data_IF_563020261110
#
_entry.id   IF_563020261110
#
_cell.length_a   1.000
_cell.length_b   1.000
_cell.length_c   1.000
_cell.angle_alpha   90.00
_cell.angle_beta   90.00
_cell.angle_gamma   90.00
#
_symmetry.space_group_name_H-M   'P 1'
#
loop_
_entity.id
_entity.type
_entity.pdbx_description
1 polymer ?
#
# COMPACT_ATOMS: atom_id res chain seq x y z
N UNK A 1 6.83 11.12 0.36
CA UNK A 1 5.98 9.94 0.31
C UNK A 1 4.87 10.01 0.57
N UNK A 2 3.69 9.63 -0.10
CA UNK A 2 2.59 9.31 0.68
C UNK A 2 2.13 7.81 0.47
N UNK A 3 1.78 7.34 1.73
CA UNK A 3 0.86 6.39 1.64
C UNK A 3 -0.84 6.44 1.65
N UNK A 4 -1.20 5.24 0.80
CA UNK A 4 -2.54 5.34 1.15
C UNK A 4 -2.91 3.71 1.32
N UNK A 5 -3.80 3.93 2.70
CA UNK A 5 -3.43 2.67 3.29
C UNK A 5 -5.14 2.24 2.73
N UNK A 6 -5.66 0.92 2.74
CA UNK A 6 -6.86 0.80 2.46
C UNK A 6 -7.53 -0.05 3.19
N UNK A 7 -8.28 -0.24 4.37
CA UNK A 7 -8.41 -1.42 4.86
C UNK A 7 -9.84 -1.91 5.01
N UNK A 8 -10.38 -3.16 4.42
CA UNK A 8 -10.81 -4.00 3.96
C UNK A 8 -11.43 -4.62 5.07
N UNK A 9 -12.85 -4.61 5.78
CA UNK A 9 -13.80 -4.87 6.77
C UNK A 9 -14.00 -6.49 6.01
N UNK A 10 -14.15 -7.23 6.94
CA UNK A 10 -15.51 -8.46 6.24
C UNK A 10 -16.32 -8.44 6.58
N UNK A 11 -17.02 -8.87 5.19
CA UNK A 11 -18.71 -9.13 5.17
C UNK A 11 -19.37 -10.43 5.97
N UNK A 12 -18.92 -10.60 7.38
CA UNK A 12 -19.34 -11.48 8.19
C UNK A 12 -20.15 -10.99 9.23
N UNK A 13 -21.07 -11.52 9.86
CA UNK A 13 -21.79 -11.03 10.81
C UNK A 13 -21.52 -11.01 12.40
N UNK A 14 -21.38 -9.45 12.61
CA UNK A 14 -20.64 -8.65 13.45
C UNK A 14 -18.99 -8.37 13.20
N UNK A 15 -19.13 -8.58 11.89
CA UNK A 15 -17.36 -8.32 11.76
C UNK A 15 -16.78 -6.79 11.60
N UNK A 16 -17.88 -5.62 11.70
CA UNK A 16 -17.30 -4.39 11.88
C UNK A 16 -16.78 -4.17 13.54
N UNK A 17 -16.36 -2.80 13.86
CA UNK A 17 -15.76 -2.72 15.20
C UNK A 17 -15.53 -0.89 15.57
N UNK A 18 -16.25 -0.95 16.83
CA UNK A 18 -16.04 0.89 17.31
C UNK A 18 -14.71 0.72 18.23
N UNK A 19 -13.93 -0.03 18.27
CA UNK A 19 -12.54 0.10 18.62
C UNK A 19 -11.27 1.30 17.57
N UNK A 20 -10.42 1.40 18.41
CA UNK A 20 -9.45 2.16 17.97
C UNK A 20 -8.41 1.62 16.92
N UNK A 21 -8.23 1.63 15.67
CA UNK A 21 -7.49 0.59 14.76
C UNK A 21 -5.90 1.21 14.52
N UNK A 22 -5.05 0.07 14.86
CA UNK A 22 -4.09 1.00 14.48
C UNK A 22 -2.86 0.71 13.42
N UNK A 23 -2.16 0.94 13.22
CA UNK A 23 -1.37 0.31 12.18
C UNK A 23 0.34 0.57 12.14
N UNK A 24 1.20 -0.12 12.21
CA UNK A 24 2.97 -0.04 12.26
C UNK A 24 3.23 -0.50 10.95
N UNK A 25 4.11 0.02 10.26
CA UNK A 25 4.73 -0.33 8.62
C UNK A 25 5.87 -0.27 8.75
N UNK A 26 6.96 -1.42 8.00
CA UNK A 26 7.91 -2.13 8.54
C UNK A 26 8.62 -2.53 7.02
N UNK A 27 9.69 -1.25 6.51
CA UNK A 27 10.45 -1.72 5.22
C UNK A 27 11.96 -1.88 5.40
N UNK A 28 12.17 -1.62 4.65
CA UNK A 28 14.31 -2.09 4.66
C UNK A 28 14.83 -0.53 5.17
N UNK A 29 14.27 0.70 5.34
CA UNK A 29 14.52 1.88 5.87
C UNK A 29 14.17 2.30 7.14
N UNK A 30 13.61 1.01 8.04
CA UNK A 30 13.05 1.18 8.84
C UNK A 30 11.43 0.87 9.58
N UNK A 31 11.28 1.57 10.34
CA UNK A 31 9.75 1.23 10.44
C UNK A 31 8.85 2.69 10.92
N UNK A 32 7.56 2.79 10.69
CA UNK A 32 6.78 3.69 11.17
C UNK A 32 6.81 3.81 13.01
N UNK A 33 6.28 5.12 13.59
CA UNK A 33 5.35 4.55 14.27
C UNK A 33 4.27 3.92 14.55
N UNK A 34 3.52 3.54 15.68
CA UNK A 34 1.91 3.20 15.84
C UNK A 34 1.05 4.52 15.23
N UNK A 35 0.50 4.41 14.00
CA UNK A 35 -0.26 5.36 13.45
C UNK A 35 -2.07 4.79 14.03
N UNK A 36 -2.86 5.71 14.49
CA UNK A 36 -4.00 5.14 14.63
C UNK A 36 -4.87 5.36 12.95
N UNK A 37 -5.44 4.86 13.17
CA UNK A 37 -6.61 5.08 11.68
C UNK A 37 -7.62 5.63 11.85
N UNK A 38 -7.72 6.71 11.68
CA UNK A 38 -9.36 7.14 12.16
C UNK A 38 -9.57 8.25 10.67
N UNK A 39 -10.93 8.67 10.53
CA UNK A 39 -11.37 9.56 9.45
C UNK A 39 -12.42 10.43 10.08
N UNK A 40 -13.26 11.13 9.36
CA UNK A 40 -14.59 12.41 10.00
C UNK A 40 -15.56 11.12 9.93
N UNK A 41 -15.66 9.68 8.89
CA UNK A 41 -16.54 9.02 8.52
C UNK A 41 -16.78 7.98 10.17
N UNK A 42 -17.70 7.28 9.65
CA UNK A 42 -17.73 6.27 10.43
C UNK A 42 -16.69 4.77 10.05
N UNK A 43 -16.20 4.22 10.62
CA UNK A 43 -15.06 3.52 10.10
C UNK A 43 -14.79 2.25 10.46
N UNK A 44 -14.33 1.15 9.83
CA UNK A 44 -14.59 -0.31 9.90
C UNK A 44 -15.91 -0.82 10.40
N UNK A 45 -17.05 -0.51 9.58
CA UNK A 45 -17.92 -0.88 9.49
C UNK A 45 -17.98 -2.16 8.69
N UNK A 46 -19.09 -3.21 8.72
CA UNK A 46 -19.18 -4.89 8.39
C UNK A 46 -19.05 -4.55 6.79
N UNK A 47 -18.28 -4.96 6.16
CA UNK A 47 -18.17 -4.80 4.56
C UNK A 47 -17.71 -3.71 4.18
N UNK A 48 -17.52 -3.04 4.78
CA UNK A 48 -16.69 -1.44 4.38
C UNK A 48 -15.52 -1.22 3.55
N UNK A 49 -14.68 -0.72 2.91
CA UNK A 49 -13.36 -0.41 2.15
C UNK A 49 -13.37 0.93 3.07
N UNK A 50 -12.37 1.25 4.06
CA UNK A 50 -11.76 2.31 4.12
C UNK A 50 -10.42 2.65 3.98
N UNK A 51 -9.94 4.07 3.44
CA UNK A 51 -8.95 4.75 2.58
C UNK A 51 -8.73 5.75 3.65
N UNK A 52 -7.16 5.95 4.28
CA UNK A 52 -6.62 6.45 5.02
C UNK A 52 -5.20 6.89 4.17
N UNK A 53 -4.93 8.49 4.41
CA UNK A 53 -4.08 9.26 3.66
C UNK A 53 -3.17 9.61 4.76
N UNK A 54 -1.75 8.91 4.41
CA UNK A 54 -0.34 8.72 5.33
C UNK A 54 0.26 9.91 4.88
N UNK A 55 0.89 10.86 5.62
CA UNK A 55 2.39 11.92 4.33
C UNK A 55 3.04 11.83 5.05
N UNK A 56 4.00 11.46 4.11
CA UNK A 56 5.42 12.05 4.84
C UNK A 56 5.89 13.27 4.95
N UNK A 57 5.79 13.83 6.68
CA UNK A 57 6.14 15.34 6.89
C UNK A 57 7.87 15.34 7.24
N UNK A 58 8.59 16.12 6.68
CA UNK A 58 9.71 16.60 7.11
C UNK A 58 10.17 17.57 8.30
N UNK A 59 8.73 18.17 8.34
CA UNK A 59 9.29 19.00 9.95
C UNK A 59 7.69 19.04 10.19
N UNK A 60 7.57 19.50 11.54
CA UNK A 60 6.15 19.13 12.48
C UNK A 60 5.30 20.45 12.16
N UNK A 61 3.89 20.14 12.39
CA UNK A 61 2.46 20.66 12.47
C UNK A 61 1.96 21.20 11.80
N UNK A 62 0.66 19.71 11.22
CA UNK A 62 -0.35 20.01 10.54
C UNK A 62 -1.10 18.74 11.56
N UNK A 63 -2.29 19.72 12.57
CA UNK A 63 -2.94 18.35 13.53
C UNK A 63 -4.23 17.41 12.69
N UNK A 64 -3.88 17.16 11.47
CA UNK A 64 -5.32 16.56 10.54
C UNK A 64 -4.56 15.93 9.43
N UNK A 65 -3.47 15.39 9.63
CA UNK A 65 -3.34 14.43 8.96
C UNK A 65 -2.36 13.14 9.92
N UNK A 66 -2.34 11.89 9.05
CA UNK A 66 -1.57 10.60 9.94
C UNK A 66 -0.24 11.13 9.11
N UNK A 67 0.63 11.20 10.37
CA UNK A 67 2.21 11.63 9.54
C UNK A 67 2.84 10.26 9.42
N UNK A 68 3.84 9.79 8.35
CA UNK A 68 4.80 9.14 9.07
C UNK A 68 6.13 8.80 7.95
N UNK A 69 6.77 8.44 8.54
CA UNK A 69 8.50 8.23 8.19
C UNK A 69 8.44 7.48 7.04
N UNK A 70 8.97 7.39 5.86
CA UNK A 70 9.38 6.58 4.96
C UNK A 70 9.92 5.63 5.04
N UNK A 71 9.69 3.86 4.82
CA UNK A 71 10.16 2.67 5.37
C UNK A 71 10.53 2.65 4.57
N UNK A 72 10.75 2.71 3.07
CA UNK A 72 11.35 2.44 2.04
C UNK A 72 10.48 0.67 1.39
N UNK A 73 11.07 -0.27 0.84
CA UNK A 73 10.77 -1.38 0.16
C UNK A 73 9.80 -2.00 1.53
N UNK A 74 8.77 -1.91 1.72
CA UNK A 74 7.16 -2.87 2.95
C UNK A 74 7.70 -4.16 2.63
N UNK A 75 7.61 -4.83 3.96
CA UNK A 75 7.59 -6.28 3.82
C UNK A 75 7.29 -6.65 4.75
N UNK A 76 6.64 -5.90 5.29
CA UNK A 76 5.46 -6.51 6.82
C UNK A 76 4.61 -5.40 7.49
N UNK A 77 3.16 -5.62 7.91
CA UNK A 77 2.73 -4.75 8.65
C UNK A 77 2.28 -5.45 9.72
N UNK A 78 2.28 -4.47 11.09
CA UNK A 78 1.17 -4.77 12.16
C UNK A 78 -0.10 -4.04 12.33
N UNK A 79 -1.12 -4.83 12.52
CA UNK A 79 -2.55 -4.24 12.83
C UNK A 79 -2.85 -5.00 13.60
N UNK A 80 -3.56 -3.22 14.53
CA UNK A 80 -4.30 -4.17 16.13
C UNK A 80 -5.88 -3.08 15.99
N UNK A 81 -6.39 -3.74 17.32
CA UNK A 81 -7.57 -2.78 17.85
C UNK A 81 -6.94 -2.79 19.46
N UNK A 82 -8.05 -2.26 20.23
CA UNK A 82 -7.38 -1.64 21.67
C UNK A 82 -9.21 -2.32 22.41
N UNK A 83 -9.78 -3.46 21.94
CA UNK A 83 -10.83 -3.59 22.60
C UNK A 83 -11.63 -2.64 23.06
N UNK A 84 -11.81 -1.49 22.72
CA UNK A 84 -12.62 -0.21 23.22
C UNK A 84 -13.74 -0.27 22.29
N UNK A 85 -15.03 -0.29 23.78
CA UNK A 85 -16.50 0.09 22.80
C UNK A 85 -17.30 -1.21 22.76
N UNK A 86 -18.38 -1.25 22.29
CA UNK A 86 -19.23 -1.98 22.31
C UNK A 86 -19.48 -2.47 20.87
N UNK A 87 -19.15 -4.01 20.93
CA UNK A 87 -18.38 -5.08 19.73
C UNK A 87 -17.56 -4.80 18.99
N UNK A 88 -16.19 -5.00 20.17
CA UNK A 88 -15.17 -4.33 19.88
C UNK A 88 -14.05 -5.61 19.09
N UNK A 89 -14.85 -6.69 18.70
CA UNK A 89 -14.32 -7.84 17.81
C UNK A 89 -14.62 -7.18 16.25
N UNK A 90 -13.24 -7.15 15.99
CA UNK A 90 -13.05 -6.88 14.37
C UNK A 90 -12.89 -8.34 13.32
N UNK A 91 -13.45 -8.19 12.35
CA UNK A 91 -12.84 -9.24 11.36
C UNK A 91 -12.38 -8.13 9.95
N UNK A 92 -11.16 -8.50 10.19
CA UNK A 92 -9.85 -8.19 9.15
C UNK A 92 -10.30 -8.86 7.72
N UNK A 93 -10.34 -8.34 6.31
CA UNK A 93 -10.61 -9.04 5.28
C UNK A 93 -9.15 -9.27 4.95
N UNK A 94 -8.71 -7.81 4.84
CA UNK A 94 -7.43 -7.28 4.11
C UNK A 94 -6.91 -6.39 4.14
N UNK A 95 -5.49 -5.51 3.85
CA UNK A 95 -4.99 -3.72 4.12
C UNK A 95 -4.26 -4.43 2.56
N UNK A 96 -4.66 -2.95 1.81
CA UNK A 96 -3.79 -2.70 0.53
C UNK A 96 -2.71 -1.31 0.90
N UNK A 97 -1.92 -1.22 1.02
CA UNK A 97 -1.11 -0.19 1.04
C UNK A 97 -0.31 0.34 -0.49
N UNK A 98 -0.81 1.48 -0.77
CA UNK A 98 -0.18 2.41 -2.09
C UNK A 98 1.20 3.42 -1.85
N UNK A 99 1.80 3.27 -2.50
CA UNK A 99 3.32 4.26 -2.41
C UNK A 99 3.39 4.72 -3.82
N UNK A 100 3.77 6.25 -3.94
CA UNK A 100 4.39 6.65 -4.86
C UNK A 100 6.17 6.65 -4.54
N UNK A 101 6.90 5.63 -5.44
CA UNK A 101 7.97 5.42 -6.26
C UNK A 101 8.59 6.63 -7.34
N UNK A 102 9.82 6.96 -7.01
CA UNK A 102 10.67 7.51 -8.54
C UNK A 102 11.25 6.24 -9.05
N UNK A 103 11.12 5.75 -9.89
CA UNK A 103 11.76 4.84 -11.05
C UNK A 103 12.26 5.24 -12.21
N UNK A 104 12.88 5.01 -13.18
CA UNK A 104 13.46 4.68 -14.17
C UNK A 104 12.55 3.73 -14.64
N UNK A 105 11.75 4.41 -16.23
CA UNK A 105 10.95 4.25 -17.08
C UNK A 105 11.55 4.07 -18.35
N UNK A 106 11.13 3.12 -19.81
CA UNK A 106 11.46 3.69 -20.74
C UNK A 106 10.62 5.21 -21.17
N UNK A 107 11.29 5.61 -22.06
CA UNK A 107 10.78 6.95 -23.11
C UNK A 107 10.10 6.08 -23.92
N UNK A 108 8.38 6.45 -23.82
CA UNK A 108 7.81 6.11 -25.24
C UNK A 108 8.42 6.79 -26.23
N UNK A 109 8.25 6.40 -27.59
CA UNK A 109 8.75 6.59 -28.73
C UNK A 109 7.42 7.17 -29.08
N UNK A 110 7.60 8.59 -29.63
CA UNK A 110 5.99 8.77 -30.65
C UNK A 110 6.83 8.15 -31.32
N UNK A 111 5.51 7.53 -32.34
CA UNK A 111 5.24 7.71 -33.60
C UNK A 111 4.78 8.75 -34.13
N UNK A 112 5.61 9.43 -35.08
CA UNK A 112 4.84 10.62 -36.09
C UNK A 112 4.95 9.80 -37.14
N UNK A 113 3.62 9.56 -37.33
CA UNK A 113 2.70 9.21 -38.74
C UNK A 113 3.19 10.20 -39.95
N UNK A 114 4.16 10.15 -40.39
CA UNK A 114 4.01 11.28 -41.38
C UNK A 114 5.58 10.98 -42.74
N UNK A 115 4.95 9.84 -43.11
CA UNK A 115 5.47 9.69 -44.72
C UNK A 115 5.90 8.15 -45.08
N UNK A 116 4.49 7.26 -45.65
CA UNK A 116 5.04 6.61 -46.79
C UNK A 116 5.20 7.26 -47.87
N UNK A 117 6.79 6.92 -48.18
CA UNK A 117 7.10 6.59 -49.58
C UNK A 117 8.96 6.38 -49.81
N UNK A 118 8.95 5.55 -50.14
CA UNK A 118 9.76 5.07 -50.98
C UNK A 118 11.49 4.68 -50.17
N UNK A 119 11.22 2.78 -50.56
CA UNK A 119 12.37 2.68 -51.29
C UNK A 119 13.78 2.08 -50.13
N UNK A 120 13.49 0.66 -50.06
CA UNK A 120 14.57 -0.58 -50.54
C UNK A 120 15.60 -0.73 -51.02
N UNK A 121 16.48 -0.64 -49.41
CA UNK A 121 17.55 -1.97 -50.02
C UNK A 121 18.83 -2.11 -48.47
N UNK A 122 18.72 -3.16 -47.80
CA UNK A 122 19.51 -3.68 -47.39
C UNK A 122 21.45 -2.92 -46.67
N UNK A 123 21.35 -3.61 -45.62
CA UNK A 123 22.69 -3.93 -44.99
C UNK A 123 22.38 -4.17 -43.10
N UNK A 124 22.38 -5.83 -42.46
CA UNK A 124 23.71 -6.37 -42.33
C UNK A 124 24.79 -5.71 -41.69
N UNK A 125 24.34 -6.10 -40.04
CA UNK A 125 25.44 -5.72 -39.04
C UNK A 125 25.29 -4.72 -38.15
N UNK A 126 24.58 -3.90 -37.43
CA UNK A 126 24.77 -3.71 -35.91
C UNK A 126 24.37 -4.03 -34.85
N UNK A 127 24.84 -4.42 -33.79
CA UNK A 127 24.58 -4.60 -32.59
C UNK A 127 24.06 -3.72 -32.00
N UNK A 128 22.75 -3.15 -31.95
CA UNK A 128 22.33 -2.03 -31.36
C UNK A 128 21.99 -2.42 -29.67
N UNK A 129 22.85 -2.20 -28.86
CA UNK A 129 22.56 -1.63 -27.91
C UNK A 129 21.86 -0.26 -27.84
N UNK A 130 20.76 0.00 -27.83
CA UNK A 130 19.48 0.59 -28.03
C UNK A 130 19.45 0.59 -26.63
N UNK A 131 20.65 1.82 -25.87
CA UNK A 131 20.20 1.84 -24.85
C UNK A 131 19.29 3.40 -24.77
N UNK A 132 17.54 2.83 -24.72
CA UNK A 132 16.58 3.23 -24.67
C UNK A 132 16.39 4.21 -23.79
N UNK A 133 16.22 5.40 -24.05
CA UNK A 133 16.16 6.68 -23.19
C UNK A 133 15.36 6.35 -22.33
N UNK A 134 15.58 6.34 -20.86
CA UNK A 134 15.11 6.31 -19.80
C UNK A 134 14.72 7.45 -19.16
N UNK A 135 13.81 7.82 -18.41
CA UNK A 135 13.66 8.95 -17.45
C UNK A 135 12.89 8.38 -16.51
N UNK A 136 13.15 9.08 -15.15
CA UNK A 136 12.68 8.69 -13.60
C UNK A 136 11.30 9.02 -14.03
N UNK A 137 10.00 8.54 -13.56
CA UNK A 137 8.81 8.93 -13.23
C UNK A 137 7.92 8.31 -11.46
N UNK A 138 7.15 8.65 -11.56
CA UNK A 138 6.31 8.73 -10.44
C UNK A 138 5.88 7.42 -10.91
N UNK A 139 6.30 5.96 -9.67
CA UNK A 139 5.27 4.74 -10.46
C UNK A 139 4.89 4.41 -8.96
N UNK A 140 3.33 3.96 -8.96
CA UNK A 140 2.52 3.28 -7.75
C UNK A 140 3.05 2.05 -7.86
N UNK A 141 3.86 1.40 -6.24
CA UNK A 141 3.74 0.30 -5.67
C UNK A 141 2.88 -0.03 -4.57
N UNK A 142 1.81 -1.10 -4.73
CA UNK A 142 0.94 -1.63 -4.23
C UNK A 142 1.35 -2.74 -3.43
N UNK A 143 1.14 -2.82 -2.17
CA UNK A 143 1.29 -3.93 -1.33
C UNK A 143 -0.01 -4.46 -0.80
N UNK A 144 -0.39 -5.80 -0.93
CA UNK A 144 -1.69 -6.52 -0.33
C UNK A 144 -1.00 -7.35 0.97
N UNK A 145 -1.22 -7.43 1.99
CA UNK A 145 -1.90 -8.22 3.06
C UNK A 145 -2.99 -8.96 3.36
N UNK A 146 -3.32 -9.66 2.76
CA UNK A 146 -4.71 -10.90 3.26
C UNK A 146 -4.20 -11.12 5.13
N UNK A 147 -5.45 -10.98 5.67
CA UNK A 147 -5.74 -11.34 6.98
C UNK A 147 -6.68 -12.54 7.19
N UNK A 148 -8.04 -12.23 6.49
CA UNK A 148 -9.48 -13.24 6.63
C UNK A 148 -9.34 -13.57 8.04
N UNK A 149 -9.38 -12.91 9.34
CA UNK A 149 -8.86 -12.93 10.76
C UNK A 149 -10.23 -12.70 11.26
N UNK A 150 -10.39 -12.96 12.27
CA UNK A 150 -10.93 -12.26 13.62
C UNK A 150 -9.54 -11.69 14.26
N UNK A 151 -9.77 -10.22 14.66
CA UNK A 151 -9.07 -9.41 16.09
C UNK A 151 -9.67 -9.36 16.91
N UNK A 152 -10.26 -10.14 17.73
CA UNK A 152 -11.26 -10.23 19.08
C UNK A 152 -10.70 -11.20 20.60
N UNK A 153 -10.95 -10.47 21.49
CA UNK A 153 -10.09 -11.64 22.52
C UNK A 153 -11.41 -12.99 22.46
N UNK A 154 -12.58 -12.75 22.09
CA UNK A 154 -13.73 -13.43 22.12
C UNK A 154 -13.98 -14.20 21.18
N UNK A 155 -13.39 -14.12 20.04
CA UNK A 155 -13.65 -14.60 18.77
C UNK A 155 -11.76 -15.57 18.31
N UNK A 156 -12.09 -16.70 17.44
CA UNK A 156 -11.08 -17.35 16.62
C UNK A 156 -10.21 -17.93 18.18
N UNK A 157 -8.71 -17.13 17.98
CA UNK A 157 -7.08 -17.09 18.84
C UNK A 157 -7.58 -16.01 19.89
N UNK A 158 -8.19 -15.43 19.83
CA UNK A 158 -8.54 -14.27 21.16
C UNK A 158 -7.26 -13.22 20.80
N UNK A 159 -6.32 -12.84 19.89
CA UNK A 159 -5.47 -12.18 19.34
C UNK A 159 -5.93 -10.90 18.76
N UNK A 160 -5.82 -9.52 19.75
CA UNK A 160 -6.45 -8.13 18.70
C UNK A 160 -5.75 -7.24 17.87
N UNK A 161 -4.28 -8.16 17.85
CA UNK A 161 -3.17 -7.50 17.24
C UNK A 161 -2.58 -9.01 15.83
N UNK A 162 -2.19 -8.81 14.56
CA UNK A 162 -1.79 -9.54 13.60
C UNK A 162 -0.53 -8.85 12.67
N UNK A 163 0.28 -9.64 12.70
CA UNK A 163 1.76 -9.34 12.06
C UNK A 163 1.26 -9.94 10.60
N UNK A 164 1.80 -8.79 9.60
CA UNK A 164 1.05 -9.40 7.89
C UNK A 164 2.04 -9.32 6.84
N UNK A 165 2.59 -10.32 5.86
CA UNK A 165 3.37 -10.14 4.88
C UNK A 165 2.46 -9.66 3.77
N UNK A 166 2.98 -9.14 2.90
CA UNK A 166 2.75 -8.39 1.19
C UNK A 166 2.60 -10.14 0.61
N UNK A 167 1.50 -10.70 -0.22
CA UNK A 167 1.35 -11.54 -0.83
C UNK A 167 2.34 -11.26 -2.14
N UNK A 168 2.95 -9.96 -2.61
CA UNK A 168 4.14 -10.28 -3.81
C UNK A 168 5.39 -10.11 -3.41
N UNK A 169 5.71 -10.91 -2.14
CA UNK A 169 7.02 -10.94 -1.77
C UNK A 169 8.36 -11.86 -2.43
N UNK A 170 8.03 -12.07 -3.74
CA UNK A 170 8.88 -12.92 -4.97
C UNK A 170 10.10 -12.46 -5.12
N UNK A 171 10.26 -11.45 -4.74
CA UNK A 171 11.61 -10.59 -4.89
C UNK A 171 13.24 -10.76 -4.22
N UNK A 172 12.83 -11.80 -3.38
CA UNK A 172 13.74 -12.12 -1.98
C UNK A 172 14.62 -13.06 -2.57
N UNK A 173 14.49 -14.15 -2.87
CA UNK A 173 15.43 -15.46 -3.33
C UNK A 173 16.50 -15.57 -3.92
#
# INVERSE_FOLDING_TARGET
INYEITVVTGDVFAGGTNANVFIQMYGDQGKTEVLQLCSRSNNFERGATDIFKVMSVCNHHHHTQIEAKDVGKIFKIRISNDDSGIGAGWYLDRVEIKRLVMAMVPKEKKEDKKKKKNKKKKSEEDEDEEGGEEEMREVPMTYLFPCDRWLAVDEEDGEMVVELLPEDNEELE
#
